data_IF_054432166191
#
_entry.id   IF_054432166191
#
_cell.length_a   1.000
_cell.length_b   1.000
_cell.length_c   1.000
_cell.angle_alpha   90.00
_cell.angle_beta   90.00
_cell.angle_gamma   90.00
#
_symmetry.space_group_name_H-M   'P 1'
#
loop_
_entity.id
_entity.type
_entity.pdbx_description
1 polymer ?
#
# COMPACT_ATOMS: atom_id res chain seq x y z
N UNK A 1 6.17 -25.07 2.84
CA UNK A 1 6.23 -23.56 3.80
C UNK A 1 6.39 -22.09 2.79
N UNK A 2 6.15 -21.34 3.69
CA UNK A 2 5.78 -19.66 3.48
C UNK A 2 6.98 -19.18 3.67
N UNK A 3 8.02 -18.57 2.57
CA UNK A 3 8.95 -18.28 2.95
C UNK A 3 9.34 -16.71 1.89
N UNK A 4 10.84 -15.75 2.22
CA UNK A 4 11.20 -14.98 1.39
C UNK A 4 11.77 -16.15 0.70
N UNK A 5 11.83 -15.47 -0.76
CA UNK A 5 12.34 -16.28 -1.69
C UNK A 5 13.42 -15.13 -2.16
N UNK A 6 13.15 -14.31 -2.54
CA UNK A 6 14.20 -13.63 -2.60
C UNK A 6 14.16 -11.60 -2.15
N UNK A 7 15.18 -11.15 -2.01
CA UNK A 7 14.93 -9.33 -1.77
C UNK A 7 15.77 -8.85 -2.66
N UNK A 8 14.72 -7.53 -2.75
CA UNK A 8 15.37 -6.33 -3.94
C UNK A 8 15.54 -5.12 -3.64
N UNK A 9 16.44 -4.80 -3.96
CA UNK A 9 16.34 -2.79 -3.48
C UNK A 9 16.96 -2.38 -4.60
N UNK A 10 16.96 -1.13 -4.80
CA UNK A 10 17.44 -0.48 -5.68
C UNK A 10 17.91 0.98 -4.91
N UNK A 11 18.72 1.70 -5.30
CA UNK A 11 19.24 2.88 -4.42
C UNK A 11 18.77 4.12 -5.33
N UNK A 12 17.87 4.04 -6.27
CA UNK A 12 17.28 5.39 -6.83
C UNK A 12 15.48 4.60 -8.02
N UNK A 13 14.47 5.84 -7.69
CA UNK A 13 13.27 5.32 -8.12
C UNK A 13 13.66 4.86 -9.88
N UNK A 14 12.78 4.29 -10.54
CA UNK A 14 12.86 3.73 -12.03
C UNK A 14 13.89 3.32 -12.78
N UNK A 15 14.95 2.61 -11.40
CA UNK A 15 16.15 1.51 -11.65
C UNK A 15 15.68 0.14 -11.26
N UNK A 16 16.39 -0.79 -12.09
CA UNK A 16 15.84 -2.21 -11.90
C UNK A 16 16.62 -2.52 -10.59
N UNK A 17 15.59 -3.10 -9.78
CA UNK A 17 16.20 -3.53 -8.01
C UNK A 17 17.12 -4.97 -8.66
N UNK A 18 18.11 -4.82 -7.11
CA UNK A 18 18.87 -5.72 -7.29
C UNK A 18 19.18 -6.70 -6.26
N UNK A 19 19.04 -7.69 -6.34
CA UNK A 19 18.51 -9.26 -5.15
C UNK A 19 20.29 -9.14 -4.18
N UNK A 20 19.43 -8.96 -2.94
CA UNK A 20 20.36 -8.93 -2.07
C UNK A 20 20.19 -10.15 -1.27
N UNK A 21 21.00 -10.83 -0.16
CA UNK A 21 20.64 -11.87 0.52
C UNK A 21 19.91 -11.68 1.62
N UNK A 22 19.92 -10.47 2.47
CA UNK A 22 19.81 -9.76 3.67
C UNK A 22 19.32 -8.30 3.77
N UNK A 23 18.51 -7.71 4.23
CA UNK A 23 18.40 -6.25 4.52
C UNK A 23 17.54 -6.26 5.47
N UNK A 24 17.54 -4.79 6.66
CA UNK A 24 16.76 -4.41 7.80
C UNK A 24 15.66 -3.68 7.15
N UNK A 25 14.60 -4.25 7.77
CA UNK A 25 13.28 -2.96 7.47
C UNK A 25 13.53 -2.46 8.41
N UNK A 26 13.05 -1.30 8.19
CA UNK A 26 12.96 -0.09 8.75
C UNK A 26 11.69 0.43 9.70
N UNK A 27 11.22 0.33 10.92
CA UNK A 27 9.96 0.95 11.66
C UNK A 27 9.50 2.09 10.76
N UNK A 28 8.13 2.32 10.06
CA UNK A 28 7.56 3.79 9.66
C UNK A 28 8.59 4.01 8.50
N UNK A 29 9.32 2.84 7.64
CA UNK A 29 9.91 3.41 6.84
C UNK A 29 9.98 2.68 5.23
N UNK A 30 10.29 1.31 5.18
CA UNK A 30 10.57 0.60 4.81
C UNK A 30 11.76 -0.27 4.64
N UNK A 31 12.26 -0.68 3.63
CA UNK A 31 13.52 -1.55 3.46
C UNK A 31 14.86 -0.61 3.76
N UNK A 32 15.75 -0.57 4.46
CA UNK A 32 16.94 0.14 4.11
C UNK A 32 18.14 -0.08 3.35
N UNK A 33 18.26 1.16 2.75
CA UNK A 33 18.87 1.72 1.47
C UNK A 33 17.94 1.43 0.21
N UNK A 34 16.65 1.11 0.07
CA UNK A 34 15.81 0.91 -0.95
C UNK A 34 15.02 2.94 -0.66
N UNK A 35 15.28 3.11 -2.39
CA UNK A 35 14.49 4.35 -2.29
C UNK A 35 13.36 4.16 -2.74
N UNK A 36 12.36 3.62 -2.97
CA UNK A 36 10.69 4.02 -1.97
C UNK A 36 10.40 3.49 -0.42
N UNK A 37 11.29 3.72 0.27
CA UNK A 37 11.51 3.77 1.38
C UNK A 37 11.00 5.49 1.87
N UNK A 38 9.88 5.65 3.02
CA UNK A 38 9.25 6.84 3.61
C UNK A 38 8.26 6.87 4.65
N UNK A 39 7.74 7.85 5.28
CA UNK A 39 6.62 7.66 5.99
C UNK A 39 5.48 7.94 5.11
N UNK A 40 4.99 6.56 4.97
CA UNK A 40 3.97 6.58 4.03
C UNK A 40 3.39 5.16 3.87
N UNK A 41 2.13 5.04 3.13
CA UNK A 41 1.75 3.54 3.02
C UNK A 41 2.38 2.22 2.42
N UNK A 42 3.07 2.53 1.78
CA UNK A 42 4.08 1.60 0.97
C UNK A 42 5.20 1.30 0.95
N UNK A 43 5.38 1.08 1.90
CA UNK A 43 7.07 1.13 2.64
C UNK A 43 7.60 -0.35 2.19
N UNK A 44 7.24 -1.62 1.67
CA UNK A 44 7.53 -2.79 1.41
C UNK A 44 6.71 -3.32 0.12
N UNK A 45 6.77 -3.15 -0.70
CA UNK A 45 6.18 -4.15 -1.85
C UNK A 45 6.47 -5.95 -1.87
N UNK A 46 5.38 -6.70 -2.04
CA UNK A 46 5.40 -7.99 -1.86
C UNK A 46 4.78 -8.49 -3.39
N UNK A 47 5.04 -9.52 -3.84
CA UNK A 47 4.84 -10.32 -4.87
C UNK A 47 4.70 -11.86 -4.81
N UNK A 48 4.32 -12.61 -5.25
CA UNK A 48 4.32 -14.49 -5.15
C UNK A 48 5.14 -14.71 -6.08
N UNK A 49 6.10 -15.56 -5.73
CA UNK A 49 6.80 -16.07 -7.04
C UNK A 49 6.14 -17.22 -7.80
N UNK A 50 4.79 -17.75 -7.45
CA UNK A 50 4.01 -18.02 -8.42
C UNK A 50 3.14 -17.09 -9.36
N UNK A 51 3.24 -15.87 -8.91
CA UNK A 51 2.59 -15.07 -9.61
C UNK A 51 3.80 -14.93 -11.28
N UNK A 52 5.05 -14.83 -10.35
CA UNK A 52 6.31 -14.59 -11.32
C UNK A 52 6.52 -15.85 -12.80
N UNK A 53 6.29 -17.12 -11.74
CA UNK A 53 6.28 -18.04 -12.88
C UNK A 53 4.97 -18.19 -13.26
N UNK A 54 4.03 -17.69 -13.35
CA UNK A 54 2.79 -17.66 -14.40
C UNK A 54 3.41 -16.87 -15.55
N UNK A 55 3.92 -15.77 -15.50
CA UNK A 55 4.37 -14.75 -16.20
C UNK A 55 5.53 -15.21 -16.93
N UNK A 56 6.28 -16.10 -16.36
CA UNK A 56 7.53 -16.95 -17.07
C UNK A 56 6.71 -17.96 -17.86
N UNK A 57 5.95 -18.50 -17.83
CA UNK A 57 4.91 -19.67 -18.59
C UNK A 57 4.28 -18.89 -19.96
N UNK A 58 3.48 -17.87 -19.35
CA UNK A 58 3.46 -16.90 -20.76
C UNK A 58 4.37 -16.56 -21.56
N UNK A 59 6.01 -16.60 -21.77
CA UNK A 59 7.08 -16.23 -22.14
C UNK A 59 7.45 -14.76 -21.76
N UNK A 60 7.29 -14.48 -21.13
CA UNK A 60 8.23 -13.44 -20.53
C UNK A 60 9.32 -14.05 -19.93
N UNK A 61 10.39 -13.19 -20.10
CA UNK A 61 11.95 -13.44 -19.84
C UNK A 61 11.81 -12.23 -18.16
N UNK A 62 11.08 -12.88 -16.93
CA UNK A 62 11.70 -11.95 -15.58
C UNK A 62 11.87 -13.10 -14.35
N UNK A 63 12.86 -12.36 -13.89
CA UNK A 63 12.84 -13.09 -12.23
C UNK A 63 12.52 -11.92 -10.96
N UNK A 64 12.60 -12.43 -10.12
CA UNK A 64 12.88 -11.54 -9.13
C UNK A 64 13.21 -10.16 -9.04
N UNK A 65 12.34 -9.39 -8.15
CA UNK A 65 13.00 -7.49 -8.22
C UNK A 65 12.51 -7.12 -9.97
N UNK A 66 11.60 -7.78 -10.97
CA UNK A 66 11.85 -6.94 -12.24
C UNK A 66 10.54 -6.32 -12.27
N UNK A 67 9.71 -6.70 -11.15
CA UNK A 67 8.24 -6.05 -11.06
C UNK A 67 8.42 -4.72 -10.11
N UNK A 68 9.68 -4.83 -9.82
CA UNK A 68 9.71 -3.29 -8.33
C UNK A 68 9.52 -4.20 -7.45
N UNK A 69 8.94 -5.52 -6.94
CA UNK A 69 8.56 -5.85 -5.44
C UNK A 69 10.01 -6.15 -4.98
N UNK A 70 9.57 -5.61 -3.31
CA UNK A 70 10.94 -5.92 -2.97
C UNK A 70 11.14 -6.94 -2.38
N UNK A 71 10.32 -8.12 -1.71
CA UNK A 71 10.15 -8.75 -1.10
C UNK A 71 9.27 -10.18 -2.29
N UNK A 72 10.60 -10.84 -2.94
CA UNK A 72 9.26 -12.24 -3.55
C UNK A 72 9.05 -13.14 -2.66
N UNK A 73 8.02 -13.68 -2.67
CA UNK A 73 7.75 -15.15 -1.25
C UNK A 73 7.21 -16.11 -1.96
N UNK A 74 7.56 -17.39 -1.43
CA UNK A 74 7.20 -18.56 -1.91
C UNK A 74 6.21 -18.97 -1.10
N UNK A 75 5.18 -19.90 -1.56
CA UNK A 75 4.53 -20.76 -0.83
C UNK A 75 3.29 -20.06 -0.49
N UNK A 76 2.86 -18.98 -0.37
CA UNK A 76 1.73 -17.62 0.21
C UNK A 76 1.22 -17.26 -1.18
N UNK A 77 -0.33 -17.45 -0.62
CA UNK A 77 -1.29 -16.63 -1.67
C UNK A 77 -1.46 -15.24 -0.96
N UNK A 78 -0.73 -14.36 -1.84
CA UNK A 78 -0.73 -12.73 -1.35
C UNK A 78 -2.10 -12.21 -1.81
N UNK A 79 -2.52 -12.99 -2.67
CA UNK A 79 -3.77 -12.46 -3.61
C UNK A 79 -5.40 -12.50 -2.78
N UNK A 80 -4.98 -13.45 -1.48
CA UNK A 80 -6.11 -13.88 -0.79
C UNK A 80 -6.02 -12.74 0.84
N UNK A 81 -5.21 -12.14 0.94
CA UNK A 81 -4.92 -11.27 1.86
C UNK A 81 -5.42 -10.04 1.78
N UNK A 82 -5.84 -9.72 3.07
CA UNK A 82 -6.83 -8.24 2.98
C UNK A 82 -6.15 -7.22 3.62
N UNK A 83 -6.36 -6.24 3.44
CA UNK A 83 -5.32 -4.75 4.02
C UNK A 83 -6.19 -4.80 5.63
N UNK A 84 -5.03 -4.88 6.28
CA UNK A 84 -5.19 -4.80 7.65
C UNK A 84 -4.53 -6.11 8.23
N UNK A 85 -4.33 -7.01 7.46
CA UNK A 85 -3.48 -8.11 8.20
C UNK A 85 -2.48 -8.11 7.75
N UNK A 86 -1.78 -8.68 9.37
CA UNK A 86 -0.12 -9.18 9.86
C UNK A 86 0.15 -9.77 9.04
N UNK A 87 1.33 -9.87 8.90
CA UNK A 87 2.60 -10.68 8.24
C UNK A 87 3.84 -10.55 9.09
N UNK A 88 4.38 -11.37 9.73
CA UNK A 88 5.71 -11.88 10.16
C UNK A 88 6.80 -12.50 9.50
N UNK A 89 7.76 -11.96 9.16
CA UNK A 89 8.74 -12.08 8.39
C UNK A 89 10.17 -12.50 9.22
N UNK A 90 10.70 -13.55 9.89
CA UNK A 90 11.44 -13.92 10.93
C UNK A 90 11.24 -13.35 12.45
N UNK A 91 12.00 -11.88 12.91
CA UNK A 91 11.12 -10.89 14.31
C UNK A 91 10.52 -9.74 13.78
N UNK A 92 10.61 -9.82 12.46
CA UNK A 92 9.95 -8.85 11.68
C UNK A 92 8.61 -8.71 11.79
N UNK A 93 7.66 -7.67 11.26
CA UNK A 93 6.22 -7.77 11.13
C UNK A 93 5.59 -6.56 10.65
N UNK A 94 4.89 -6.61 9.21
CA UNK A 94 4.37 -5.95 8.55
C UNK A 94 2.63 -6.02 8.70
N UNK A 95 2.13 -4.93 8.55
CA UNK A 95 0.85 -4.23 7.77
C UNK A 95 0.56 -4.61 6.46
N UNK A 96 -0.56 -5.71 5.72
CA UNK A 96 -0.85 -5.28 4.34
C UNK A 96 -1.91 -3.90 4.80
N UNK A 97 -0.89 -3.07 3.71
CA UNK A 97 -1.79 -1.91 3.49
C UNK A 97 -2.16 -1.22 2.22
N UNK A 98 -2.02 -1.90 1.18
CA UNK A 98 -2.33 -1.60 -0.40
C UNK A 98 -2.53 -3.04 -0.86
N UNK A 99 -3.51 -3.22 -2.04
CA UNK A 99 -3.92 -4.87 -2.58
C UNK A 99 -3.91 -3.78 -4.29
N UNK A 100 -2.44 -4.81 -5.05
CA UNK A 100 -2.26 -4.14 -6.37
C UNK A 100 -2.24 -2.40 -6.55
N UNK A 101 -1.95 -1.79 -8.02
CA UNK A 101 -1.49 -0.71 -7.82
C UNK A 101 -2.07 -0.24 -9.08
N UNK A 102 -2.44 0.83 -9.65
CA UNK A 102 -2.45 2.01 -10.53
C UNK A 102 -1.50 2.03 -11.14
N UNK A 103 -0.94 1.96 -12.51
CA UNK A 103 0.07 2.33 -13.18
C UNK A 103 -0.46 3.27 -14.30
N UNK A 104 0.14 4.68 -13.64
CA UNK A 104 0.29 5.52 -14.38
C UNK A 104 0.97 6.09 -15.70
N UNK A 105 2.25 5.28 -15.99
CA UNK A 105 2.96 5.21 -17.31
C UNK A 105 3.44 3.64 -17.09
N UNK A 106 3.34 2.99 -18.48
CA UNK A 106 4.35 2.38 -18.77
C UNK A 106 5.91 1.90 -18.46
N UNK A 107 6.21 0.90 -17.69
CA UNK A 107 7.31 0.41 -16.86
C UNK A 107 8.19 -0.17 -18.19
N UNK A 108 9.24 -0.46 -18.13
CA UNK A 108 10.32 -1.54 -18.53
C UNK A 108 9.19 -2.77 -18.75
N UNK A 109 8.90 -3.54 -18.15
CA UNK A 109 7.59 -4.61 -18.17
C UNK A 109 6.82 -4.31 -18.94
N UNK A 110 5.74 -3.73 -18.80
CA UNK A 110 4.29 -3.26 -19.78
C UNK A 110 5.25 -2.94 -21.28
N UNK A 111 6.57 -2.35 -21.56
CA UNK A 111 6.71 -2.44 -23.02
C UNK A 111 7.47 -3.52 -23.31
N UNK A 112 8.24 -4.55 -22.65
CA UNK A 112 8.37 -6.06 -23.15
C UNK A 112 7.43 -6.69 -23.27
N UNK A 113 6.45 -6.64 -22.09
CA UNK A 113 5.47 -7.61 -21.97
C UNK A 113 3.98 -7.80 -22.26
N UNK A 114 3.63 -6.39 -22.53
CA UNK A 114 2.12 -5.61 -22.86
C UNK A 114 1.16 -5.57 -21.18
N UNK A 115 1.72 -6.48 -20.78
CA UNK A 115 1.09 -6.92 -19.07
C UNK A 115 2.22 -6.76 -17.87
N UNK A 116 1.28 -6.05 -16.80
CA UNK A 116 1.99 -6.48 -15.70
C UNK A 116 1.55 -6.43 -14.70
N UNK A 117 2.12 -7.73 -13.48
CA UNK A 117 0.90 -8.63 -12.87
C UNK A 117 1.10 -7.64 -11.18
N UNK A 118 2.06 -6.63 -10.97
CA UNK A 118 1.79 -5.89 -9.93
C UNK A 118 0.37 -4.93 -9.45
N UNK A 119 0.17 -4.43 -10.86
CA UNK A 119 -1.28 -3.91 -10.96
C UNK A 119 -2.29 -4.75 -10.50
N UNK A 120 -2.53 -6.04 -10.30
CA UNK A 120 -2.98 -7.37 -9.91
C UNK A 120 -3.18 -7.92 -8.49
N UNK A 121 -1.66 -8.64 -9.01
CA UNK A 121 -1.92 -9.41 -7.72
C UNK A 121 -0.57 -9.01 -7.06
N UNK A 122 0.26 -7.65 -6.82
CA UNK A 122 1.16 -7.28 -6.09
C UNK A 122 0.78 -6.63 -4.78
N UNK A 123 1.40 -6.94 -3.42
CA UNK A 123 0.44 -6.22 -2.58
C UNK A 123 1.80 -5.23 -1.93
N UNK A 124 1.32 -4.32 -0.71
CA UNK A 124 2.36 -3.55 0.14
C UNK A 124 2.12 -2.96 1.58
N UNK A 125 2.91 -3.55 2.26
CA UNK A 125 3.17 -3.32 3.51
C UNK A 125 3.79 -2.03 4.12
N UNK A 126 3.52 -1.93 5.54
CA UNK A 126 4.04 -1.13 6.72
C UNK A 126 4.90 -2.15 7.69
N UNK A 127 5.70 -1.35 7.96
CA UNK A 127 6.90 -2.01 8.95
C UNK A 127 6.46 -1.49 10.50
N UNK A 128 5.84 -2.31 11.40
CA UNK A 128 5.64 -2.09 12.42
C UNK A 128 6.29 -2.60 13.22
N UNK A 129 7.07 -3.63 12.75
CA UNK A 129 8.08 -4.09 13.74
C UNK A 129 10.04 -4.64 13.27
N UNK A 130 10.62 -3.79 13.34
CA UNK A 130 11.68 -3.78 12.50
C UNK A 130 12.73 -4.82 12.75
N UNK A 131 13.41 -5.10 11.85
CA UNK A 131 14.87 -5.85 12.24
C UNK A 131 15.33 -6.43 10.90
N UNK A 132 16.40 -7.37 10.63
CA UNK A 132 17.04 -7.77 9.82
C UNK A 132 16.24 -9.08 9.86
N UNK A 133 15.82 -9.40 7.66
CA UNK A 133 15.38 -10.40 7.12
C UNK A 133 16.57 -10.97 6.53
N UNK A 134 16.20 -12.39 6.18
CA UNK A 134 17.23 -12.94 4.92
C UNK A 134 16.01 -13.70 3.75
N UNK A 135 16.94 -14.29 3.26
CA UNK A 135 16.26 -14.53 1.88
C UNK A 135 16.08 -16.15 2.66
N UNK A 136 14.96 -16.89 2.48
CA UNK A 136 14.48 -18.10 3.53
C UNK A 136 13.95 -17.66 4.73
N UNK A 137 14.35 -16.90 4.97
CA UNK A 137 13.16 -16.54 6.52
C UNK A 137 11.85 -16.60 6.05
N UNK A 138 10.95 -17.68 7.32
CA UNK A 138 9.37 -18.31 7.63
C UNK A 138 8.86 -16.95 7.16
N UNK A 139 7.73 -17.21 6.73
CA UNK A 139 6.96 -15.86 6.59
C UNK A 139 5.37 -16.56 7.15
N UNK A 140 4.43 -15.92 8.13
CA UNK A 140 3.48 -16.51 8.76
C UNK A 140 2.61 -15.06 8.68
N UNK A 141 1.14 -15.77 8.33
CA UNK A 141 -0.12 -15.12 7.99
C UNK A 141 -0.42 -14.72 9.81
N UNK A 142 -0.22 -13.74 10.48
CA UNK A 142 -0.92 -13.88 12.13
C UNK A 142 -2.49 -13.63 11.87
N UNK A 143 -3.16 -14.29 13.11
CA UNK A 143 -4.90 -13.97 13.08
C UNK A 143 -4.89 -12.42 13.00
N UNK A 144 -3.90 -11.41 14.20
CA UNK A 144 -4.16 -10.16 14.00
C UNK A 144 -4.34 -9.51 12.94
N UNK A 145 -4.96 -8.44 13.45
CA UNK A 145 -5.94 -7.41 12.30
C UNK A 145 -5.84 -6.03 12.69
N UNK A 146 -5.26 -5.05 12.06
CA UNK A 146 -5.53 -3.44 12.25
C UNK A 146 -6.09 -3.05 11.89
N UNK A 147 -7.36 -1.93 11.93
CA UNK A 147 -8.11 -1.11 11.57
C UNK A 147 -6.86 -0.14 10.69
N UNK A 148 -8.35 0.05 9.46
CA UNK A 148 -6.99 1.31 8.41
C UNK A 148 -7.97 2.21 7.99
N UNK A 149 -7.28 3.78 7.77
CA UNK A 149 -8.14 4.80 7.61
C UNK A 149 -7.54 5.04 6.20
N UNK A 150 -7.67 5.79 5.31
CA UNK A 150 -7.93 6.40 4.48
C UNK A 150 -8.38 7.45 4.34
N UNK A 151 -7.31 8.64 4.10
CA UNK A 151 -7.66 10.49 4.03
C UNK A 151 -7.64 10.58 2.61
N UNK A 152 -8.48 11.08 1.73
CA UNK A 152 -8.97 12.15 0.59
C UNK A 152 -8.63 13.07 1.09
N UNK A 153 -7.41 13.94 0.20
CA UNK A 153 -7.31 15.34 0.11
C UNK A 153 -6.49 16.05 -0.90
N UNK A 154 -6.10 17.42 -1.15
CA UNK A 154 -5.36 17.95 -2.09
C UNK A 154 -4.18 18.04 -1.80
N UNK A 155 -2.66 17.92 -2.77
CA UNK A 155 -1.40 18.02 -2.51
C UNK A 155 -1.07 19.31 -1.34
N UNK A 156 -1.79 20.22 -1.42
CA UNK A 156 -1.71 21.57 -0.41
C UNK A 156 -2.38 20.90 0.86
N UNK A 157 -3.60 20.37 0.96
CA UNK A 157 -3.98 19.90 2.21
C UNK A 157 -3.21 18.94 3.18
N UNK A 158 -2.70 17.91 2.19
CA UNK A 158 -1.91 17.11 2.60
C UNK A 158 -0.24 17.88 3.11
N UNK A 159 -0.13 18.61 2.73
CA UNK A 159 1.48 19.82 2.73
C UNK A 159 0.87 20.31 4.47
N UNK A 160 -0.30 20.97 4.41
CA UNK A 160 -0.61 21.69 5.58
C UNK A 160 -1.35 21.30 6.73
N UNK A 161 -1.90 20.37 6.57
CA UNK A 161 -2.80 19.63 7.74
C UNK A 161 -2.30 17.89 7.94
N UNK A 162 -1.34 17.67 6.81
CA UNK A 162 -1.36 16.08 7.12
C UNK A 162 -0.62 15.26 8.45
N UNK A 163 0.56 16.57 8.90
CA UNK A 163 0.74 15.97 10.24
C UNK A 163 -0.39 15.99 11.36
N UNK A 164 -1.14 17.29 11.51
CA UNK A 164 -2.04 16.87 12.35
C UNK A 164 -3.56 15.96 12.23
N UNK A 165 -3.90 15.82 10.82
CA UNK A 165 -4.79 14.91 10.46
C UNK A 165 -4.22 13.80 11.20
N UNK A 166 -3.12 12.89 11.10
CA UNK A 166 -2.68 11.83 11.31
C UNK A 166 -2.44 11.88 12.71
N UNK A 167 -1.79 12.97 13.22
CA UNK A 167 -2.26 13.10 14.97
C UNK A 167 -3.65 12.76 15.29
N UNK A 168 -4.68 13.39 14.99
CA UNK A 168 -6.17 13.38 15.16
C UNK A 168 -6.64 11.43 14.43
N UNK A 169 -6.26 11.21 13.83
CA UNK A 169 -6.69 9.92 13.02
C UNK A 169 -6.15 8.77 14.37
N UNK A 170 -4.79 9.08 14.38
CA UNK A 170 -4.04 8.14 15.55
C UNK A 170 -4.46 8.32 16.74
N UNK A 171 -5.00 9.16 17.46
CA UNK A 171 -5.71 9.33 18.75
C UNK A 171 -6.87 9.07 18.87
N UNK A 172 -7.49 9.16 18.08
CA UNK A 172 -9.46 8.51 18.10
C UNK A 172 -9.35 7.11 17.23
N UNK A 173 -8.79 6.42 16.37
CA UNK A 173 -9.11 5.26 16.12
C UNK A 173 -7.88 3.88 15.96
N UNK A 174 -6.53 4.50 16.63
CA UNK A 174 -5.46 3.61 16.37
C UNK A 174 -5.57 2.67 15.56
N UNK A 175 -5.38 3.32 14.45
CA UNK A 175 -5.09 2.23 13.23
C UNK A 175 -3.73 2.26 13.14
N UNK A 176 -3.45 0.67 11.97
CA UNK A 176 -2.11 0.23 11.93
C UNK A 176 -1.60 1.13 11.01
N UNK A 177 -2.23 1.71 10.13
CA UNK A 177 -1.62 2.97 9.39
C UNK A 177 -2.78 3.80 9.17
N UNK A 178 -2.20 5.15 8.39
CA UNK A 178 -2.69 5.95 7.64
C UNK A 178 -2.34 5.78 6.07
N UNK A 179 -3.48 5.70 4.74
CA UNK A 179 -3.23 6.18 3.40
C UNK A 179 -3.74 7.25 3.10
N UNK A 180 -3.24 7.96 2.50
CA UNK A 180 -3.55 9.50 1.56
C UNK A 180 -3.57 9.10 0.46
N UNK A 181 -4.82 9.62 -0.15
CA UNK A 181 -4.71 9.66 -1.86
C UNK A 181 -5.14 11.33 -1.81
N UNK A 182 -4.57 11.57 -3.26
CA UNK A 182 -4.52 13.13 -3.76
C UNK A 182 -5.39 13.38 -4.62
N UNK A 183 -6.47 13.77 -4.49
CA UNK A 183 -7.45 14.64 -5.27
C UNK A 183 -6.23 15.56 -6.41
N UNK A 184 -6.67 15.08 -7.90
CA UNK A 184 -5.99 15.92 -8.99
C UNK A 184 -7.26 17.39 -8.93
N UNK A 185 -6.32 18.74 -9.22
CA UNK A 185 -7.02 19.68 -9.51
C UNK A 185 -7.58 19.85 -11.39
N UNK A 186 -7.20 19.04 -12.19
CA UNK A 186 -7.37 19.16 -13.47
C UNK A 186 -8.60 18.19 -13.75
N UNK A 187 -8.60 17.16 -12.78
CA UNK A 187 -9.16 15.66 -13.13
C UNK A 187 -10.33 15.10 -12.11
N UNK A 188 -11.45 14.95 -12.35
CA UNK A 188 -11.88 14.59 -11.47
C UNK A 188 -11.77 13.44 -10.87
N UNK A 189 -11.35 12.46 -10.01
CA UNK A 189 -10.58 11.32 -9.39
C UNK A 189 -11.13 10.64 -8.45
N UNK A 190 -12.39 11.92 -8.24
CA UNK A 190 -12.64 11.10 -6.53
C UNK A 190 -13.29 10.17 -6.71
N UNK A 191 -14.29 9.60 -7.71
CA UNK A 191 -14.63 8.53 -7.61
C UNK A 191 -14.44 7.43 -8.03
N UNK A 192 -13.18 7.71 -8.85
CA UNK A 192 -11.95 6.45 -8.81
C UNK A 192 -11.19 6.41 -7.89
N UNK A 193 -10.50 7.00 -6.71
CA UNK A 193 -10.58 6.71 -5.63
C UNK A 193 -11.35 6.28 -4.74
N UNK A 194 -12.76 6.82 -4.55
CA UNK A 194 -13.33 5.89 -3.78
C UNK A 194 -13.67 4.55 -3.87
N UNK A 195 -13.90 3.94 -5.26
CA UNK A 195 -14.27 2.94 -6.09
C UNK A 195 -12.79 2.09 -5.35
N UNK A 196 -11.63 2.25 -6.11
CA UNK A 196 -10.14 1.34 -5.33
C UNK A 196 -10.45 1.71 -4.11
N UNK A 197 -10.64 2.44 -2.90
CA UNK A 197 -10.69 2.81 -1.93
C UNK A 197 -12.06 1.59 -0.50
N UNK A 198 -12.73 1.40 -1.73
CA UNK A 198 -14.31 0.93 -0.75
C UNK A 198 -14.70 -0.72 -1.88
N UNK A 199 -14.11 -1.15 -2.77
CA UNK A 199 -13.82 -1.94 -3.62
C UNK A 199 -13.50 -2.94 -3.80
N UNK A 200 -12.00 -2.50 -4.06
CA UNK A 200 -10.67 -3.36 -4.17
C UNK A 200 -9.92 -3.58 -1.98
N UNK A 201 -9.99 -1.86 -1.82
CA UNK A 201 -9.14 -1.95 -0.68
C UNK A 201 -9.61 -2.59 0.48
N UNK A 202 -11.03 -2.23 1.06
CA UNK A 202 -12.29 -2.31 1.45
C UNK A 202 -11.42 -1.98 2.76
N UNK A 203 -10.89 -1.24 2.84
CA UNK A 203 -10.52 0.05 4.15
C UNK A 203 -11.47 0.05 5.13
N UNK A 204 -11.36 0.42 6.26
CA UNK A 204 -12.36 0.37 7.59
C UNK A 204 -13.25 1.58 7.04
N UNK A 205 -12.22 2.73 7.25
CA UNK A 205 -12.82 3.91 7.05
C UNK A 205 -11.61 4.72 5.48
N UNK A 206 -12.79 6.08 5.34
CA UNK A 206 -12.36 7.14 4.36
C UNK A 206 -12.58 8.29 5.11
N UNK A 207 -11.80 9.23 4.40
CA UNK A 207 -11.77 10.70 5.42
C UNK A 207 -11.91 11.51 4.22
N UNK A 208 -12.88 12.17 3.33
CA UNK A 208 -12.76 13.53 2.48
C UNK A 208 -12.49 14.22 3.24
N UNK A 209 -11.30 15.02 3.19
CA UNK A 209 -10.62 16.46 3.86
C UNK A 209 -10.47 17.39 2.36
N UNK A 210 -11.41 17.89 2.48
CA UNK A 210 -12.30 18.75 1.72
C UNK A 210 -12.19 20.00 1.95
N UNK A 211 -11.33 21.29 2.42
CA UNK A 211 -11.30 22.88 2.32
C UNK A 211 -12.49 23.69 1.54
N UNK A 212 -12.43 23.16 0.36
CA UNK A 212 -13.15 23.85 -0.34
C UNK A 212 -14.33 23.79 -0.35
N UNK A 213 -14.77 22.48 -0.06
CA UNK A 213 -16.73 21.78 -0.19
C UNK A 213 -17.15 22.01 -1.52
N UNK A 214 -16.18 21.58 -2.43
CA UNK A 214 -16.78 21.19 -3.51
C UNK A 214 -17.17 20.07 -3.91
N UNK A 215 -16.71 18.93 -2.93
CA UNK A 215 -16.89 17.80 -3.41
C UNK A 215 -17.84 17.02 -2.46
N UNK A 216 -18.52 18.00 -1.56
CA UNK A 216 -19.85 17.56 -0.82
C UNK A 216 -21.09 16.98 -1.32
N UNK A 217 -21.39 17.49 -2.96
CA UNK A 217 -22.35 16.68 -3.22
C UNK A 217 -22.02 14.82 -4.02
N UNK A 218 -21.14 14.86 -4.20
CA UNK A 218 -20.21 13.75 -5.06
C UNK A 218 -20.28 12.71 -3.71
N UNK A 219 -19.62 12.89 -2.94
CA UNK A 219 -19.71 12.17 -1.61
C UNK A 219 -20.48 11.97 -1.00
N UNK A 220 -21.61 12.99 -0.54
CA UNK A 220 -23.15 12.10 -0.66
C UNK A 220 -23.93 11.15 -0.95
N UNK A 221 -23.60 11.43 -2.53
CA UNK A 221 -24.02 9.60 -3.05
C UNK A 221 -23.27 8.68 -3.08
N UNK A 222 -22.51 8.91 -2.05
CA UNK A 222 -22.29 7.29 -1.46
C UNK A 222 -21.43 6.91 -0.18
N UNK A 223 -22.68 7.31 0.87
CA UNK A 223 -22.32 7.48 2.13
C UNK A 223 -23.65 6.04 2.59
N UNK A 224 -24.49 6.21 1.44
CA UNK A 224 -25.56 4.82 2.21
C UNK A 224 -24.97 3.55 1.06
N UNK A 225 -25.03 2.76 2.47
CA UNK A 225 -24.74 1.45 2.51
C UNK A 225 -23.68 0.50 2.06
N UNK A 226 -22.39 0.90 2.61
CA UNK A 226 -20.95 0.13 2.30
C UNK A 226 -20.75 -0.23 3.81
N UNK A 227 -19.93 -1.09 3.86
CA UNK A 227 -19.11 -1.67 5.35
C UNK A 227 -18.18 -0.91 5.47
N UNK A 228 -17.48 0.26 4.88
CA UNK A 228 -16.55 1.06 5.06
C UNK A 228 -17.13 2.82 5.27
N UNK A 229 -16.86 3.22 6.57
CA UNK A 229 -17.19 4.38 7.14
C UNK A 229 -16.94 5.54 6.15
N UNK A 230 -18.13 6.64 5.52
CA UNK A 230 -17.30 7.42 5.31
C UNK A 230 -17.91 8.65 6.00
N UNK A 231 -16.67 9.70 5.78
CA UNK A 231 -16.67 10.98 6.82
C UNK A 231 -16.58 11.85 5.67
N UNK A 232 -17.35 13.36 5.58
CA UNK A 232 -17.02 14.27 5.02
C UNK A 232 -15.66 15.54 5.80
N UNK A 233 -15.02 16.06 5.79
CA UNK A 233 -14.10 16.83 7.12
C UNK A 233 -14.35 18.03 5.54
N UNK A 234 -14.53 19.52 6.41
CA UNK A 234 -14.00 20.44 5.60
C UNK A 234 -13.02 21.19 6.64
N UNK A 235 -13.00 20.98 7.91
CA UNK A 235 -11.88 21.52 9.00
C UNK A 235 -11.13 20.52 9.65
N UNK A 236 -9.91 20.59 10.32
CA UNK A 236 -9.89 19.60 11.28
C UNK A 236 -10.88 19.13 12.81
N UNK A 237 -11.82 20.53 13.14
CA UNK A 237 -12.39 20.71 14.17
C UNK A 237 -13.56 19.56 13.08
N UNK A 238 -14.07 18.74 12.37
CA UNK A 238 -15.48 18.49 12.01
C UNK A 238 -14.30 16.76 12.17
N UNK A 239 -12.91 16.44 11.90
CA UNK A 239 -12.74 15.37 12.42
C UNK A 239 -12.39 15.25 13.93
N UNK A 240 -12.45 15.43 15.01
CA UNK A 240 -12.72 15.62 16.43
C UNK A 240 -14.17 15.46 16.49
N UNK A 241 -15.13 15.75 15.46
CA UNK A 241 -16.68 15.31 15.76
C UNK A 241 -17.08 14.19 15.48
N UNK A 242 -16.85 13.73 14.83
CA UNK A 242 -17.01 12.54 13.69
C UNK A 242 -17.03 10.91 14.81
#
# INVERSE_FOLDING_TARGET
MKRVKAISISDRKGMRKKNIDAVTLVENFGLENDAHGGKWHRQVSLLAEESIEFMRKKGLDVVAGNFAENITTEGIDLCSLTVGTHLRIGITELIISQLGKVCHHPCAIYHQAGDCVMPREGIFGVVIKGGKIAVGDEIEVLEARSSSVAIIGTAESEKDYGEQLCELVNHKWHPGFIRFDRLKPKEDNLHTILDDLINTQKVDRVILFDTSGKHALAFAGKSENGPVILHYCKTLDDIETI
#
